data_IF_664662119082
#
_entry.id   IF_664662119082
#
_cell.length_a   1.000
_cell.length_b   1.000
_cell.length_c   1.000
_cell.angle_alpha   90.00
_cell.angle_beta   90.00
_cell.angle_gamma   90.00
#
_symmetry.space_group_name_H-M   'P 1'
#
loop_
_entity.id
_entity.type
_entity.pdbx_description
1 polymer ?
#
# COMPACT_ATOMS: atom_id res chain seq x y z
N UNK A 1 -23.79 -27.59 -7.85
CA UNK A 1 -24.46 -26.27 -7.22
C UNK A 1 -23.19 -25.25 -6.58
N UNK A 2 -23.67 -24.71 -7.43
CA UNK A 2 -22.37 -23.46 -7.76
C UNK A 2 -22.47 -22.76 -6.19
N UNK A 3 -21.27 -22.99 -5.62
CA UNK A 3 -20.85 -22.09 -4.18
C UNK A 3 -20.94 -20.92 -4.01
N UNK A 4 -22.04 -20.04 -4.46
CA UNK A 4 -22.15 -18.77 -4.83
C UNK A 4 -20.97 -17.74 -3.87
N UNK A 5 -19.98 -17.19 -4.54
CA UNK A 5 -18.87 -16.01 -3.26
C UNK A 5 -20.11 -15.15 -3.56
N UNK A 6 -20.41 -14.87 -2.02
CA UNK A 6 -20.79 -13.60 -1.85
C UNK A 6 -20.50 -12.30 -2.65
N UNK A 7 -21.42 -11.66 -2.72
CA UNK A 7 -20.81 -10.58 -3.94
C UNK A 7 -20.69 -9.71 -2.60
N UNK A 8 -19.05 -9.28 -2.85
CA UNK A 8 -18.47 -8.39 -1.67
C UNK A 8 -18.76 -6.99 -2.15
N UNK A 9 -19.31 -6.81 -3.65
CA UNK A 9 -19.52 -5.69 -4.19
C UNK A 9 -20.19 -4.32 -3.47
N UNK A 10 -21.28 -5.09 -2.57
CA UNK A 10 -22.07 -3.95 -2.13
C UNK A 10 -22.02 -3.67 -0.38
N UNK A 11 -20.65 -4.59 -0.22
CA UNK A 11 -20.35 -4.59 1.34
C UNK A 11 -19.59 -3.28 1.69
N UNK A 12 -20.03 -3.01 2.29
CA UNK A 12 -18.76 -1.97 3.20
C UNK A 12 -17.52 -2.03 2.68
N UNK A 13 -17.09 -3.35 2.90
CA UNK A 13 -15.48 -3.39 2.57
C UNK A 13 -15.43 -3.11 1.35
N UNK A 14 -16.26 -3.47 0.34
CA UNK A 14 -16.45 -3.74 -1.11
C UNK A 14 -16.14 -2.35 -1.75
N UNK A 15 -17.63 -0.84 -1.28
CA UNK A 15 -17.41 -0.06 -1.21
C UNK A 15 -16.08 0.94 -0.82
N UNK A 16 -15.10 0.90 0.75
CA UNK A 16 -13.89 1.62 0.73
C UNK A 16 -12.95 0.79 0.12
N UNK A 17 -13.01 -0.56 -0.40
CA UNK A 17 -11.64 -0.87 -0.52
C UNK A 17 -11.25 -0.51 -2.20
N UNK A 18 -10.27 0.50 -1.81
CA UNK A 18 -9.45 1.21 -3.42
C UNK A 18 -8.16 0.65 -3.25
N UNK A 19 -8.11 -0.21 -2.10
CA UNK A 19 -5.94 -0.62 -2.70
C UNK A 19 -5.59 -1.51 -4.13
N UNK A 20 -4.70 -1.01 -4.77
CA UNK A 20 -4.19 -1.45 -5.77
C UNK A 20 -2.86 -2.53 -5.51
N UNK A 21 -2.95 -2.32 -4.05
CA UNK A 21 -2.23 -4.27 -4.05
C UNK A 21 -2.84 -4.88 -3.13
N UNK A 22 -2.57 -6.44 -3.47
CA UNK A 22 -3.19 -7.38 -2.69
C UNK A 22 -2.76 -7.20 -1.17
N UNK A 23 -1.50 -6.84 -0.72
CA UNK A 23 -1.11 -6.76 0.42
C UNK A 23 -2.28 -5.60 1.22
N UNK A 24 -2.34 -4.23 0.73
CA UNK A 24 -3.07 -3.55 1.01
C UNK A 24 -4.28 -3.64 1.29
N UNK A 25 -4.97 -4.71 0.18
CA UNK A 25 -6.20 -5.26 0.81
C UNK A 25 -6.47 -6.26 1.91
N UNK A 26 -5.45 -7.00 1.47
CA UNK A 26 -5.56 -8.02 2.89
C UNK A 26 -5.07 -7.01 4.28
N UNK A 27 -4.39 -5.88 4.44
CA UNK A 27 -4.28 -5.10 5.44
C UNK A 27 -5.75 -4.48 5.95
N UNK A 28 -6.11 -3.88 4.91
CA UNK A 28 -7.56 -3.06 4.70
C UNK A 28 -8.35 -3.96 5.73
N UNK A 29 -8.93 -5.51 5.00
CA UNK A 29 -9.65 -6.38 5.44
C UNK A 29 -9.56 -6.68 7.02
N UNK A 30 -8.17 -6.69 7.40
CA UNK A 30 -7.66 -7.16 8.65
C UNK A 30 -8.05 -6.04 9.75
N UNK A 31 -8.44 -4.57 9.31
CA UNK A 31 -8.56 -3.38 9.83
C UNK A 31 -10.08 -3.58 10.45
N UNK A 32 -11.03 -3.98 9.53
CA UNK A 32 -12.22 -4.09 9.39
C UNK A 32 -12.81 -4.93 10.43
N UNK A 33 -11.59 -6.18 10.23
CA UNK A 33 -12.40 -7.00 11.48
C UNK A 33 -11.58 -6.97 12.97
N UNK A 34 -10.31 -6.30 12.61
CA UNK A 34 -9.89 -5.68 14.37
C UNK A 34 -9.91 -4.09 14.22
N UNK A 35 -11.49 -3.28 14.65
CA UNK A 35 -10.48 -2.31 14.40
C UNK A 35 -10.03 -1.92 15.90
N UNK A 36 -9.48 -0.79 16.05
CA UNK A 36 -8.64 -0.02 16.86
C UNK A 36 -8.94 0.57 17.75
N UNK A 37 -8.95 0.49 19.19
CA UNK A 37 -9.39 1.41 20.60
C UNK A 37 -8.08 2.61 20.78
N UNK A 38 -7.31 2.13 20.54
CA UNK A 38 -6.16 3.53 21.18
C UNK A 38 -5.96 5.00 19.93
N UNK A 39 -6.34 5.71 21.27
CA UNK A 39 -6.41 6.87 20.25
C UNK A 39 -5.61 7.69 19.66
N UNK A 40 -3.78 7.02 20.10
CA UNK A 40 -2.92 7.71 19.25
C UNK A 40 -2.90 7.33 17.73
N UNK A 41 -2.64 5.74 17.90
CA UNK A 41 -2.65 4.95 17.06
C UNK A 41 -3.76 5.81 15.96
N UNK A 42 -5.18 5.98 16.43
CA UNK A 42 -6.54 6.43 15.26
C UNK A 42 -6.03 7.41 14.54
N UNK A 43 -5.22 8.92 15.48
CA UNK A 43 -5.16 9.52 15.18
C UNK A 43 -4.10 9.70 14.15
N UNK A 44 -2.81 8.68 14.38
CA UNK A 44 -1.91 9.06 13.25
C UNK A 44 -2.29 8.02 11.92
N UNK A 45 -3.26 7.74 12.04
CA UNK A 45 -3.75 6.67 10.57
C UNK A 45 -4.82 8.09 10.21
N UNK A 46 -5.42 9.11 11.10
CA UNK A 46 -6.05 9.99 10.42
C UNK A 46 -5.09 11.42 9.96
N UNK A 47 -3.92 11.62 10.62
CA UNK A 47 -3.11 12.09 10.16
C UNK A 47 -2.47 11.83 8.53
N UNK A 48 -2.34 10.92 8.38
CA UNK A 48 -1.76 10.37 7.21
C UNK A 48 -2.62 10.24 6.23
N UNK A 49 -3.95 9.82 6.33
CA UNK A 49 -5.13 10.32 5.35
C UNK A 49 -4.74 11.74 4.75
N UNK A 50 -5.12 12.46 5.89
CA UNK A 50 -4.82 14.34 5.85
C UNK A 50 -3.83 14.53 4.96
N UNK A 51 -2.74 13.97 5.41
CA UNK A 51 -1.37 14.01 3.88
C UNK A 51 -1.41 13.70 3.08
N UNK A 52 -2.30 12.84 2.58
CA UNK A 52 -2.37 12.73 1.16
C UNK A 52 -3.52 12.55 0.74
N UNK A 53 -4.38 13.08 1.22
CA UNK A 53 -5.27 14.20 0.79
C UNK A 53 -5.17 15.75 0.59
N UNK A 54 -4.03 16.53 1.18
CA UNK A 54 -3.67 17.44 0.88
C UNK A 54 -2.51 17.30 -0.40
N UNK A 55 -1.66 16.18 -0.38
CA UNK A 55 -0.69 16.12 -1.80
C UNK A 55 -0.64 15.16 -2.65
N UNK A 56 -2.40 15.38 -3.69
CA UNK A 56 -3.05 14.94 -4.59
C UNK A 56 -1.61 14.28 -5.56
N UNK A 57 -0.67 15.48 -5.93
CA UNK A 57 0.32 14.57 -7.27
C UNK A 57 0.68 13.54 -6.34
N UNK A 58 1.67 13.86 -4.92
CA UNK A 58 2.19 12.76 -4.44
C UNK A 58 1.50 11.55 -4.22
N UNK A 59 0.03 11.47 -3.95
CA UNK A 59 -0.66 10.64 -4.41
C UNK A 59 -1.23 9.88 -5.53
N UNK A 60 -1.46 10.63 -6.06
CA UNK A 60 -1.26 9.94 -7.69
C UNK A 60 -0.17 9.22 -7.89
N UNK A 61 1.23 9.71 -8.07
CA UNK A 61 2.43 9.15 -8.36
C UNK A 61 2.48 7.54 -7.56
N UNK A 62 2.59 8.10 -6.27
CA UNK A 62 2.23 6.53 -5.56
C UNK A 62 1.63 5.48 -5.62
N UNK A 63 0.21 5.98 -6.30
CA UNK A 63 -0.98 4.88 -6.57
C UNK A 63 -0.24 4.25 -7.96
N UNK A 64 -0.07 5.07 -8.96
CA UNK A 64 0.87 4.51 -10.16
C UNK A 64 1.93 3.44 -9.72
N UNK A 65 2.63 4.13 -8.85
CA UNK A 65 3.45 3.15 -8.84
C UNK A 65 3.45 1.74 -8.26
N UNK A 66 2.53 2.04 -7.04
CA UNK A 66 1.84 0.78 -5.83
C UNK A 66 1.62 -0.29 -6.96
N UNK A 67 0.80 0.09 -8.40
CA UNK A 67 0.17 -0.70 -9.08
C UNK A 67 1.21 -2.13 -9.99
N UNK A 68 2.49 -1.50 -9.63
CA UNK A 68 3.48 -2.62 -10.17
C UNK A 68 4.03 -3.07 -8.82
N UNK A 69 4.29 -3.30 -7.63
CA UNK A 69 4.23 -3.58 -6.52
C UNK A 69 3.24 -5.23 -6.28
N UNK A 70 4.39 -6.21 -6.67
CA UNK A 70 3.29 -7.49 -6.51
C UNK A 70 3.69 -7.95 -4.74
N UNK A 71 3.37 -9.19 -4.58
CA UNK A 71 3.51 -9.71 -3.31
C UNK A 71 4.23 -10.86 -3.06
N UNK A 72 5.38 -9.37 -2.68
CA UNK A 72 7.30 -10.15 -2.85
C UNK A 72 7.04 -11.63 -1.70
N UNK A 73 6.66 -11.25 -0.55
CA UNK A 73 6.79 -12.81 0.22
C UNK A 73 6.30 -13.94 -0.48
N UNK A 74 5.32 -14.20 -1.29
CA UNK A 74 4.36 -14.96 -2.33
C UNK A 74 5.89 -15.58 -3.27
N UNK A 75 6.37 -14.43 -3.91
CA UNK A 75 7.33 -15.04 -4.88
C UNK A 75 8.67 -15.06 -4.86
N UNK A 76 9.33 -14.58 -3.42
CA UNK A 76 10.30 -15.61 -2.59
C UNK A 76 9.85 -16.82 -2.51
N UNK A 77 8.85 -16.81 -2.03
CA UNK A 77 8.14 -18.49 -1.27
C UNK A 77 8.06 -19.54 -2.93
N UNK A 78 7.70 -19.21 -3.94
CA UNK A 78 7.94 -19.39 -5.28
C UNK A 78 9.33 -19.95 -5.43
N UNK A 79 10.24 -18.71 -5.41
CA UNK A 79 11.70 -19.18 -5.88
C UNK A 79 12.51 -19.75 -5.17
N UNK A 80 11.86 -20.17 -3.56
CA UNK A 80 12.52 -21.13 -3.36
C UNK A 80 12.05 -22.70 -3.01
N UNK A 81 11.05 -22.45 -3.65
CA UNK A 81 9.62 -23.99 -3.66
C UNK A 81 10.55 -24.60 -4.75
N UNK A 82 10.86 -25.96 -4.02
CA UNK A 82 11.97 -27.13 -4.91
C UNK A 82 10.53 -27.54 -5.90
N UNK A 83 9.36 -27.72 -6.29
CA UNK A 83 8.79 -27.78 -6.85
C UNK A 83 7.87 -27.03 -7.43
N UNK A 84 8.31 -25.82 -8.15
CA UNK A 84 7.93 -24.72 -8.86
C UNK A 84 8.93 -24.33 -9.79
N UNK A 85 8.34 -24.41 -11.07
CA UNK A 85 9.50 -23.65 -12.25
C UNK A 85 9.33 -22.43 -12.44
N UNK A 86 10.20 -21.17 -12.10
CA UNK A 86 10.45 -20.58 -12.16
C UNK A 86 10.30 -19.51 -13.83
N UNK A 87 9.46 -18.71 -14.12
CA UNK A 87 9.75 -18.51 -15.63
C UNK A 87 10.67 -17.26 -15.81
N UNK A 88 11.35 -16.73 -16.58
CA UNK A 88 12.23 -15.43 -16.76
C UNK A 88 11.25 -14.45 -16.62
N UNK A 89 9.80 -14.62 -16.78
CA UNK A 89 8.76 -13.36 -16.35
C UNK A 89 8.43 -13.13 -15.28
N UNK A 90 8.52 -14.30 -14.21
CA UNK A 90 9.13 -14.05 -12.67
C UNK A 90 9.85 -13.37 -11.87
N UNK A 91 10.77 -13.54 -12.51
CA UNK A 91 12.39 -12.63 -12.41
C UNK A 91 11.81 -11.23 -12.44
N UNK A 92 11.33 -11.14 -14.38
CA UNK A 92 11.16 -9.66 -14.40
C UNK A 92 10.16 -9.28 -13.39
N UNK A 93 9.31 -9.79 -13.00
CA UNK A 93 8.33 -9.23 -12.35
C UNK A 93 8.70 -8.81 -10.92
N UNK A 94 9.59 -9.54 -10.60
CA UNK A 94 9.93 -9.87 -9.14
C UNK A 94 11.10 -7.95 -9.05
N UNK A 95 12.26 -7.89 -10.61
CA UNK A 95 12.79 -6.79 -10.20
C UNK A 95 11.96 -5.65 -10.53
N UNK A 96 11.03 -5.57 -11.56
CA UNK A 96 9.92 -4.30 -11.81
C UNK A 96 9.18 -4.05 -10.18
N UNK A 97 9.23 -5.05 -9.72
CA UNK A 97 8.53 -4.88 -7.98
C UNK A 97 10.05 -4.22 -7.23
N UNK A 98 10.87 -4.79 -7.39
CA UNK A 98 11.65 -3.99 -6.53
C UNK A 98 12.46 -2.35 -7.06
N UNK A 99 12.24 -2.44 -8.85
CA UNK A 99 12.58 -1.32 -9.01
C UNK A 99 11.47 0.19 -8.65
N UNK A 100 10.34 -1.09 -8.85
CA UNK A 100 8.67 0.34 -8.09
C UNK A 100 8.93 0.56 -6.43
N UNK A 101 9.61 -0.14 -5.70
CA UNK A 101 9.56 -0.03 -4.06
C UNK A 101 10.43 0.78 -3.95
N UNK A 102 12.32 1.13 -4.98
CA UNK A 102 12.48 1.95 -4.83
C UNK A 102 12.34 3.26 -5.57
N UNK A 103 11.75 3.58 -6.28
CA UNK A 103 10.80 4.82 -7.02
C UNK A 103 9.75 5.36 -5.80
N UNK A 104 9.01 4.44 -5.29
CA UNK A 104 8.36 5.22 -4.24
C UNK A 104 9.47 5.99 -3.04
N UNK A 105 10.56 5.52 -2.76
CA UNK A 105 11.29 6.35 -1.70
C UNK A 105 11.51 7.82 -2.69
N UNK A 106 12.18 7.25 -3.81
CA UNK A 106 12.01 8.81 -4.69
C UNK A 106 11.26 9.68 -4.55
N UNK A 107 9.51 9.49 -4.42
CA UNK A 107 8.11 10.24 -4.49
C UNK A 107 8.00 10.74 -3.41
N UNK A 108 8.65 10.19 -2.39
CA UNK A 108 8.72 10.70 -1.03
C UNK A 108 9.61 11.54 -0.50
N UNK A 109 10.85 11.60 -1.12
CA UNK A 109 12.31 12.32 -1.13
C UNK A 109 11.79 13.65 -2.04
N UNK A 110 11.22 13.81 -3.02
CA UNK A 110 11.22 14.87 -3.59
C UNK A 110 9.76 15.46 -3.64
N UNK A 111 8.41 14.76 -3.56
CA UNK A 111 7.31 15.31 -3.02
C UNK A 111 7.23 16.02 -1.53
N UNK A 112 7.79 15.53 -0.49
CA UNK A 112 8.08 15.91 0.88
C UNK A 112 8.95 17.34 0.62
N UNK A 113 9.97 17.56 -0.24
CA UNK A 113 11.03 18.29 -0.42
C UNK A 113 9.90 19.99 -1.04
N UNK A 114 8.85 19.50 -1.31
CA UNK A 114 8.17 21.00 -2.24
C UNK A 114 7.15 21.20 -1.57
N UNK A 115 6.25 20.42 -0.77
CA UNK A 115 5.11 20.48 -0.03
C UNK A 115 5.43 20.60 2.06
N UNK A 116 6.86 20.58 2.17
CA UNK A 116 7.17 20.15 3.68
C UNK A 116 7.02 21.46 4.61
N UNK A 117 7.39 22.82 3.56
CA UNK A 117 8.31 23.88 4.51
C UNK A 117 6.91 24.56 5.52
N UNK A 118 6.14 24.41 5.23
CA UNK A 118 4.73 24.85 5.38
C UNK A 118 4.01 24.58 6.29
N UNK A 119 3.54 22.87 6.24
CA UNK A 119 2.49 22.08 6.28
C UNK A 119 2.95 21.15 7.92
N UNK A 120 4.15 20.38 7.77
CA UNK A 120 4.69 19.43 8.80
C UNK A 120 4.82 20.11 10.03
N UNK A 121 4.75 21.44 10.54
CA UNK A 121 4.66 21.72 11.56
C UNK A 121 3.20 21.62 12.89
N UNK A 122 2.20 20.67 12.22
CA UNK A 122 1.31 20.71 12.88
C UNK A 122 0.62 19.26 12.64
N UNK A 123 1.80 18.47 11.88
CA UNK A 123 1.09 16.74 11.67
C UNK A 123 2.08 16.20 12.28
N UNK A 124 2.05 15.74 13.59
CA UNK A 124 3.06 14.53 13.31
C UNK A 124 2.82 12.92 13.10
N UNK A 125 3.24 13.59 11.61
CA UNK A 125 3.40 11.77 11.16
C UNK A 125 4.69 11.21 10.95
N UNK A 126 4.64 10.32 12.08
CA UNK A 126 5.74 9.51 11.89
C UNK A 126 6.08 8.63 10.30
N UNK A 127 6.24 9.13 9.35
CA UNK A 127 6.69 8.75 8.01
C UNK A 127 8.11 8.40 7.75
N UNK A 128 8.92 8.65 8.99
CA UNK A 128 10.39 9.01 8.44
C UNK A 128 11.14 9.10 9.97
N UNK A 129 10.48 8.23 11.08
CA UNK A 129 11.10 7.47 11.82
C UNK A 129 12.09 6.67 11.71
N UNK A 130 13.50 6.77 11.60
CA UNK A 130 14.98 5.98 11.11
C UNK A 130 14.17 3.98 10.90
#
# INVERSE_FOLDING_TARGET
MGIGRAKEGFSVFGILNKCVTPMGRRLLRAWFLRPIIDIDVINNRLNTISFFLCCEEVMSALRETLKSVRDVPHMLKKFNSPSSSCTSSDWHTFLKCICSLLHINKIFEVGISEHLANKLQHMSIDLVEK
#
